data_IF_840446019984
#
_entry.id   IF_840446019984
#
_cell.length_a   1.000
_cell.length_b   1.000
_cell.length_c   1.000
_cell.angle_alpha   90.00
_cell.angle_beta   90.00
_cell.angle_gamma   90.00
#
_symmetry.space_group_name_H-M   'P 1'
#
loop_
_entity.id
_entity.type
_entity.pdbx_description
1 polymer ?
#
# COMPACT_ATOMS: atom_id res chain seq x y z
N UNK A 1 -10.75 3.97 37.69
CA UNK A 1 -9.86 3.59 36.67
C UNK A 1 -10.14 3.83 35.63
N UNK A 2 -9.01 4.65 34.73
CA UNK A 2 -9.02 4.61 33.83
C UNK A 2 -8.32 4.24 32.50
N UNK A 3 -9.63 2.56 32.39
CA UNK A 3 -8.78 1.58 32.05
C UNK A 3 -8.85 2.05 30.42
N UNK A 4 -7.45 2.23 30.11
CA UNK A 4 -6.90 1.70 28.82
C UNK A 4 -6.97 0.53 28.69
N UNK A 5 -6.90 -0.10 27.72
CA UNK A 5 -7.09 -1.67 26.50
C UNK A 5 -6.57 -1.63 25.53
N UNK A 6 -6.01 -2.82 25.12
CA UNK A 6 -5.52 -2.74 23.74
C UNK A 6 -6.25 -4.33 23.40
N UNK A 7 -7.13 -4.54 22.64
CA UNK A 7 -7.41 -5.61 21.74
C UNK A 7 -7.46 -6.41 20.65
N UNK A 8 -7.56 -7.63 20.28
CA UNK A 8 -7.79 -7.16 18.78
C UNK A 8 -9.16 -6.99 18.14
N UNK A 9 -9.64 -7.17 17.10
CA UNK A 9 -10.81 -5.92 16.53
C UNK A 9 -11.32 -7.06 16.40
N UNK A 10 -13.46 -6.56 16.29
CA UNK A 10 -13.86 -7.72 15.56
C UNK A 10 -15.02 -6.71 14.84
N UNK A 11 -15.45 -7.29 13.81
CA UNK A 11 -16.40 -6.84 12.91
C UNK A 11 -17.13 -5.71 13.46
N UNK A 12 -17.37 -5.62 14.70
CA UNK A 12 -18.12 -4.68 14.83
C UNK A 12 -17.84 -3.63 15.64
N UNK A 13 -16.36 -3.36 15.41
CA UNK A 13 -15.68 -2.45 15.61
C UNK A 13 -15.30 -1.36 14.60
N UNK A 14 -16.18 -1.73 13.10
CA UNK A 14 -15.64 -1.51 12.01
C UNK A 14 -16.13 0.07 11.73
N UNK A 15 -17.39 0.26 12.59
CA UNK A 15 -18.11 1.84 12.11
C UNK A 15 -17.03 2.54 13.17
N UNK A 16 -16.75 1.93 14.55
CA UNK A 16 -16.07 3.37 15.47
C UNK A 16 -14.09 3.19 14.60
N UNK A 17 -13.82 2.17 13.98
CA UNK A 17 -12.58 2.38 12.55
C UNK A 17 -12.88 3.70 12.14
N UNK A 18 -13.95 3.64 11.15
CA UNK A 18 -14.28 3.94 9.93
C UNK A 18 -14.33 5.90 10.53
N UNK A 19 -14.96 6.05 12.00
CA UNK A 19 -15.38 7.08 12.42
C UNK A 19 -13.81 7.86 12.73
N UNK A 20 -12.67 7.16 13.43
CA UNK A 20 -11.69 7.54 13.75
C UNK A 20 -10.65 7.50 12.24
N UNK A 21 -11.00 6.92 11.37
CA UNK A 21 -10.42 7.31 9.99
C UNK A 21 -10.77 8.40 9.57
N UNK A 22 -12.13 9.23 9.36
CA UNK A 22 -12.79 9.85 8.82
C UNK A 22 -12.13 11.47 9.84
N UNK A 23 -11.83 10.89 10.92
CA UNK A 23 -11.46 12.39 11.88
C UNK A 23 -10.21 12.36 12.13
N UNK A 24 -9.47 11.40 11.45
CA UNK A 24 -7.78 12.11 11.13
C UNK A 24 -7.49 11.98 9.56
N UNK A 25 -8.59 12.39 9.07
CA UNK A 25 -8.12 12.70 7.34
C UNK A 25 -7.99 11.65 6.78
N UNK A 26 -8.37 10.66 7.18
CA UNK A 26 -8.59 9.40 6.03
C UNK A 26 -10.06 9.15 5.96
N UNK A 27 -10.55 9.88 4.73
CA UNK A 27 -11.78 9.75 3.78
C UNK A 27 -11.66 8.55 2.06
N UNK A 28 -10.18 8.57 2.26
CA UNK A 28 -10.11 7.56 1.17
C UNK A 28 -10.33 6.14 0.64
N UNK A 29 -10.64 5.43 -0.02
CA UNK A 29 -11.41 4.15 -0.15
C UNK A 29 -10.28 2.98 0.28
N UNK A 30 -8.97 3.65 0.63
CA UNK A 30 -7.80 2.50 0.90
C UNK A 30 -7.77 2.81 2.88
N UNK A 31 -8.20 3.52 3.11
CA UNK A 31 -8.17 3.79 4.43
C UNK A 31 -9.32 2.92 5.27
N UNK A 32 -8.86 2.83 6.83
CA UNK A 32 -10.07 2.49 7.55
C UNK A 32 -11.23 2.71 7.51
N UNK A 33 -11.79 3.79 6.62
CA UNK A 33 -13.04 4.27 6.41
C UNK A 33 -14.03 2.71 5.39
N UNK A 34 -13.17 2.54 4.58
CA UNK A 34 -13.42 1.39 3.72
C UNK A 34 -13.57 0.23 3.95
N UNK A 35 -14.95 -0.17 4.78
CA UNK A 35 -15.40 -1.61 5.07
C UNK A 35 -14.80 -2.89 4.40
N UNK A 36 -14.69 -2.63 2.97
CA UNK A 36 -14.08 -3.64 2.41
C UNK A 36 -12.59 -3.81 2.86
N UNK A 37 -11.98 -2.86 2.68
CA UNK A 37 -10.36 -2.75 3.31
C UNK A 37 -10.57 -3.03 4.91
N UNK A 38 -11.31 -3.00 5.79
CA UNK A 38 -11.11 -3.34 7.26
C UNK A 38 -11.40 -4.83 7.48
N UNK A 39 -12.66 -5.35 6.54
CA UNK A 39 -12.61 -6.50 6.31
C UNK A 39 -11.84 -7.62 5.43
N UNK A 40 -11.30 -7.12 4.82
CA UNK A 40 -9.79 -7.72 4.28
C UNK A 40 -8.11 -7.87 4.99
N UNK A 41 -8.65 -6.82 6.25
CA UNK A 41 -7.06 -6.85 7.41
C UNK A 41 -8.24 -7.76 8.24
N UNK A 42 -9.04 -8.11 8.85
CA UNK A 42 -9.57 -9.14 10.04
C UNK A 42 -9.41 -10.56 9.47
N UNK A 43 -9.35 -10.82 7.95
CA UNK A 43 -9.40 -11.73 7.43
C UNK A 43 -7.73 -12.64 7.40
N UNK A 44 -7.37 -11.35 7.25
CA UNK A 44 -5.66 -11.85 6.42
C UNK A 44 -4.83 -10.98 7.25
N UNK A 45 -4.70 -9.90 8.18
CA UNK A 45 -3.79 -9.46 8.98
C UNK A 45 -4.00 -9.39 9.99
N UNK A 46 -3.44 -8.68 10.74
CA UNK A 46 -3.76 -8.22 12.55
C UNK A 46 -4.23 -7.25 12.49
N UNK A 47 -5.57 -7.27 13.19
CA UNK A 47 -6.30 -5.53 13.10
C UNK A 47 -6.35 -5.43 14.97
N UNK A 48 -6.15 -4.34 15.52
CA UNK A 48 -6.38 -4.33 16.78
C UNK A 48 -7.06 -2.30 17.19
N UNK A 49 -7.73 -2.84 18.27
CA UNK A 49 -8.22 -1.35 18.88
C UNK A 49 -7.92 -0.65 20.38
N UNK A 50 -6.98 0.22 20.31
CA UNK A 50 -7.19 0.57 21.54
C UNK A 50 -8.59 0.99 22.01
N UNK A 51 -9.28 0.87 23.51
CA UNK A 51 -9.65 1.43 24.54
C UNK A 51 -9.97 2.13 25.14
N UNK A 52 -10.83 3.32 25.26
CA UNK A 52 -10.54 4.48 26.66
C UNK A 52 -11.92 5.20 26.96
N UNK A 53 -11.94 4.79 28.34
CA UNK A 53 -13.19 4.70 29.17
C UNK A 53 -14.32 4.56 28.13
N UNK A 54 -13.89 2.90 27.75
CA UNK A 54 -15.25 1.81 27.39
C UNK A 54 -15.74 2.74 25.87
N UNK A 55 -14.99 3.26 25.61
CA UNK A 55 -15.15 3.57 23.66
C UNK A 55 -13.94 3.02 22.96
N UNK A 56 -14.21 2.76 21.96
CA UNK A 56 -12.58 2.71 21.03
C UNK A 56 -12.12 4.05 20.57
N UNK A 57 -10.70 4.37 21.13
CA UNK A 57 -10.00 5.05 21.04
C UNK A 57 -8.98 5.43 19.79
N UNK A 58 -8.88 4.12 19.10
CA UNK A 58 -7.78 4.29 18.27
C UNK A 58 -7.94 2.96 17.54
N UNK A 59 -7.17 2.59 16.42
CA UNK A 59 -6.85 1.44 15.39
C UNK A 59 -5.75 1.28 14.91
N UNK A 60 -5.43 0.27 15.10
CA UNK A 60 -3.69 -0.35 14.17
C UNK A 60 -3.85 -1.54 13.78
N UNK A 61 -3.27 -1.55 12.46
CA UNK A 61 -3.35 -3.24 11.30
C UNK A 61 -1.83 -3.05 11.11
N UNK A 62 -1.87 -4.56 11.09
CA UNK A 62 -0.27 -4.90 10.19
C UNK A 62 -0.64 -6.38 9.41
N UNK A 63 0.06 -6.44 7.80
CA UNK A 63 -0.25 -7.48 7.18
C UNK A 63 1.49 -8.00 7.14
N UNK A 64 1.07 -9.41 6.67
CA UNK A 64 2.43 -10.30 6.39
C UNK A 64 2.23 -10.29 5.17
N UNK A 65 3.44 -9.95 4.64
CA UNK A 65 4.38 -10.20 3.00
C UNK A 65 4.94 -11.16 3.20
N UNK A 66 4.72 -12.44 2.34
CA UNK A 66 5.41 -13.37 2.26
C UNK A 66 5.08 -14.66 4.18
N UNK A 67 5.98 -15.84 3.88
CA UNK A 67 5.79 -16.46 4.82
C UNK A 67 6.94 -17.15 5.37
N UNK A 68 7.29 -17.62 6.61
CA UNK A 68 8.22 -18.12 7.35
C UNK A 68 9.31 -17.22 7.49
N UNK A 69 10.79 -17.53 7.37
CA UNK A 69 12.10 -16.73 7.94
C UNK A 69 11.84 -15.23 6.93
N UNK A 70 11.63 -15.44 5.77
CA UNK A 70 11.63 -14.34 5.22
C UNK A 70 10.02 -13.41 5.07
N UNK A 71 9.21 -13.74 5.83
CA UNK A 71 8.37 -12.84 6.09
C UNK A 71 8.50 -11.43 6.87
N UNK A 72 7.87 -10.73 5.99
CA UNK A 72 8.05 -9.02 6.46
C UNK A 72 6.66 -8.70 7.30
N UNK A 73 6.40 -8.10 8.03
CA UNK A 73 5.46 -7.06 8.58
C UNK A 73 5.59 -5.79 8.37
N UNK A 74 4.18 -5.42 7.79
CA UNK A 74 3.86 -4.10 7.15
C UNK A 74 3.36 -3.72 8.58
N UNK A 75 3.43 -2.60 8.61
CA UNK A 75 2.10 -1.71 9.42
C UNK A 75 1.44 -0.68 8.56
N UNK A 76 0.08 -1.25 7.98
CA UNK A 76 -0.81 -0.76 7.05
C UNK A 76 -1.62 0.76 7.69
N UNK A 77 -1.97 0.78 8.97
CA UNK A 77 -2.56 1.81 9.80
C UNK A 77 -2.20 1.87 11.00
N UNK A 78 -2.17 3.24 11.59
CA UNK A 78 -2.01 3.55 13.05
C UNK A 78 -2.63 4.56 13.42
N UNK A 79 -3.76 4.77 13.63
CA UNK A 79 -4.31 5.81 14.12
C UNK A 79 -5.29 5.98 15.39
N UNK A 80 -4.80 7.62 15.82
CA UNK A 80 -5.66 7.85 17.28
C UNK A 80 -6.45 8.94 16.87
N UNK A 81 -7.76 8.55 17.70
CA UNK A 81 -9.03 9.77 18.14
C UNK A 81 -8.32 11.05 18.53
N UNK A 82 -8.07 11.99 17.60
CA UNK A 82 -7.69 13.31 17.63
C UNK A 82 -7.20 13.96 19.49
N UNK A 83 -9.02 13.66 20.13
CA UNK A 83 -9.05 13.75 21.73
C UNK A 83 -8.68 13.00 22.20
N UNK A 84 -8.01 11.56 22.17
CA UNK A 84 -7.46 10.92 22.93
C UNK A 84 -5.30 10.78 22.39
N UNK A 85 -4.80 11.95 21.88
CA UNK A 85 -3.84 12.35 21.28
C UNK A 85 -2.87 12.33 22.80
N UNK A 86 -2.17 12.13 23.02
CA UNK A 86 -1.10 11.99 24.41
C UNK A 86 -1.12 10.73 25.16
N UNK A 87 -2.65 10.01 25.37
CA UNK A 87 -2.75 9.02 25.96
C UNK A 87 -1.37 7.91 25.58
N UNK A 88 -0.58 7.54 24.94
CA UNK A 88 0.50 6.66 24.55
C UNK A 88 -0.42 5.18 23.54
N UNK A 89 -1.21 5.83 23.68
CA UNK A 89 -2.30 4.58 22.83
C UNK A 89 -1.68 4.16 21.39
N UNK A 90 -1.21 5.06 20.66
CA UNK A 90 -0.66 4.42 19.35
C UNK A 90 0.80 3.79 19.74
N UNK A 91 1.31 3.98 21.14
CA UNK A 91 2.66 2.80 21.39
C UNK A 91 2.03 1.73 22.10
N UNK A 92 0.99 1.80 22.80
CA UNK A 92 0.64 0.47 23.39
C UNK A 92 0.00 -0.39 21.90
N UNK A 93 -0.96 -0.24 21.28
CA UNK A 93 -0.85 -0.84 19.65
C UNK A 93 0.55 -0.82 19.06
N UNK A 94 1.30 -0.72 19.09
CA UNK A 94 2.70 -1.00 18.28
C UNK A 94 3.45 -2.43 19.22
N UNK A 95 3.03 -2.06 20.47
CA UNK A 95 3.76 -3.03 21.60
C UNK A 95 2.52 -4.55 20.86
N UNK A 96 1.54 -4.32 20.86
CA UNK A 96 1.13 -5.72 20.66
C UNK A 96 0.96 -6.07 19.15
N UNK A 97 1.52 -5.27 18.20
CA UNK A 97 1.44 -5.16 17.03
C UNK A 97 2.74 -6.41 16.35
N UNK A 98 3.87 -5.59 16.78
CA UNK A 98 5.08 -5.87 16.91
C UNK A 98 6.28 -6.57 17.75
N UNK A 99 5.73 -7.77 18.16
CA UNK A 99 6.16 -8.79 19.37
C UNK A 99 6.65 -9.74 19.20
N UNK A 100 6.60 -10.40 17.76
CA UNK A 100 7.30 -11.54 16.97
C UNK A 100 8.94 -11.08 16.65
N UNK A 101 9.41 -9.74 16.75
CA UNK A 101 10.69 -9.92 16.12
C UNK A 101 10.97 -10.10 14.44
N UNK A 102 9.64 -10.32 13.47
CA UNK A 102 10.09 -10.26 11.87
C UNK A 102 10.91 -8.83 12.08
N UNK A 103 11.42 -8.74 10.07
CA UNK A 103 11.66 -7.50 9.84
C UNK A 103 10.17 -6.77 9.49
N UNK A 104 10.36 -5.58 9.36
CA UNK A 104 9.44 -4.42 9.95
C UNK A 104 9.41 -3.27 9.09
N UNK A 105 8.09 -2.73 8.11
CA UNK A 105 8.23 -1.88 7.21
C UNK A 105 6.89 -1.01 7.40
N UNK A 106 6.65 0.44 7.59
CA UNK A 106 5.64 1.26 7.05
C UNK A 106 5.89 2.11 6.00
N UNK A 107 4.66 2.76 5.73
CA UNK A 107 4.75 4.27 5.04
C UNK A 107 4.04 5.00 5.83
N UNK A 108 4.99 5.60 6.21
CA UNK A 108 4.34 6.84 7.27
C UNK A 108 4.26 8.27 6.53
N UNK A 109 3.05 8.83 6.98
CA UNK A 109 2.92 10.15 6.95
C UNK A 109 4.31 10.87 7.40
N UNK A 110 3.89 12.33 6.95
CA UNK A 110 4.86 13.28 7.88
C UNK A 110 4.36 13.87 8.84
N UNK A 111 3.45 13.18 9.94
CA UNK A 111 3.10 13.80 11.10
C UNK A 111 4.39 13.54 11.85
N UNK A 112 3.86 14.66 12.83
CA UNK A 112 5.32 14.88 13.77
C UNK A 112 5.58 13.44 14.63
N UNK A 113 4.64 13.33 15.19
CA UNK A 113 4.68 12.18 16.03
C UNK A 113 5.24 10.87 15.65
N UNK A 114 4.42 10.35 14.17
CA UNK A 114 4.55 9.59 13.34
C UNK A 114 6.24 8.66 13.35
N UNK A 115 7.17 9.39 12.58
CA UNK A 115 8.49 9.28 12.58
C UNK A 115 9.58 8.82 13.84
N UNK A 116 9.29 9.69 14.81
CA UNK A 116 9.55 10.02 16.18
C UNK A 116 9.30 8.43 16.66
N UNK A 117 8.08 8.39 16.40
CA UNK A 117 7.70 6.89 17.30
C UNK A 117 8.01 5.16 16.57
N UNK A 118 8.33 5.49 15.46
CA UNK A 118 8.88 4.00 14.37
C UNK A 118 10.12 3.91 14.80
N UNK A 119 10.87 5.11 14.75
CA UNK A 119 12.61 5.22 15.32
C UNK A 119 12.58 4.28 16.39
N UNK A 120 11.47 4.43 17.60
CA UNK A 120 12.03 3.84 18.67
C UNK A 120 12.03 2.45 18.50
N UNK A 121 11.06 2.32 17.60
CA UNK A 121 10.98 0.25 17.12
C UNK A 121 12.33 0.23 15.79
N UNK A 122 12.81 0.92 15.80
CA UNK A 122 14.39 0.62 14.92
C UNK A 122 14.25 0.71 13.59
N UNK A 123 13.04 1.39 13.26
CA UNK A 123 12.29 1.68 11.56
C UNK A 123 13.36 3.22 11.23
N UNK A 124 14.50 2.67 10.16
CA UNK A 124 15.14 4.12 9.83
C UNK A 124 14.68 3.96 8.49
N UNK A 125 14.38 5.93 8.20
CA UNK A 125 13.76 6.34 7.36
C UNK A 125 14.89 6.34 5.80
N UNK A 126 14.34 5.28 4.67
CA UNK A 126 14.92 5.31 3.48
C UNK A 126 14.76 5.84 2.70
N UNK A 127 13.58 6.70 1.96
CA UNK A 127 13.10 6.77 0.89
C UNK A 127 11.49 7.76 0.95
N UNK A 128 11.20 8.79 -0.20
CA UNK A 128 10.47 9.44 0.15
C UNK A 128 8.85 8.03 -1.07
N UNK A 129 7.62 7.83 -0.77
CA UNK A 129 7.03 7.23 -1.70
C UNK A 129 6.19 8.56 -2.11
N UNK A 130 5.86 8.86 -3.59
CA UNK A 130 5.28 9.79 -4.18
C UNK A 130 4.29 9.30 -5.07
N UNK A 131 3.09 10.05 -4.32
CA UNK A 131 2.14 10.08 -4.69
C UNK A 131 1.15 10.42 -6.10
N UNK A 132 1.88 9.97 -6.99
CA UNK A 132 1.92 10.69 -8.32
C UNK A 132 0.49 10.75 -9.26
N UNK A 133 0.08 11.98 -9.71
CA UNK A 133 -1.03 12.24 -10.17
C UNK A 133 -1.02 12.83 -11.66
N UNK A 134 -1.60 12.16 -12.29
CA UNK A 134 -1.47 12.87 -13.91
C UNK A 134 -2.25 12.19 -14.93
N UNK A 135 -1.97 12.86 -16.42
CA UNK A 135 -2.97 12.57 -17.32
C UNK A 135 -2.52 11.86 -17.97
N UNK A 136 -3.11 10.30 -18.66
CA UNK A 136 -2.61 9.38 -18.92
C UNK A 136 -2.89 9.57 -20.68
N UNK A 137 -3.72 10.22 -20.82
CA UNK A 137 -4.16 10.43 -22.88
C UNK A 137 -2.52 10.89 -23.42
N UNK A 138 -2.11 11.25 -23.15
CA UNK A 138 -0.40 12.05 -23.71
C UNK A 138 0.65 10.91 -23.30
N UNK A 139 0.18 9.82 -22.69
CA UNK A 139 1.31 8.44 -22.97
C UNK A 139 1.10 7.89 -23.55
N UNK A 140 2.31 7.44 -24.27
CA UNK A 140 2.53 6.50 -24.84
C UNK A 140 2.97 5.33 -24.82
N UNK A 141 2.72 3.76 -24.87
CA UNK A 141 2.78 2.63 -24.36
C UNK A 141 4.59 2.30 -25.35
N UNK A 142 5.30 1.74 -24.42
CA UNK A 142 6.87 1.67 -25.27
C UNK A 142 6.76 0.97 -25.82
N UNK A 143 7.85 1.06 -26.94
CA UNK A 143 7.44 -0.15 -28.11
C UNK A 143 7.85 -1.78 -27.33
N UNK A 144 7.42 -2.57 -28.21
CA UNK A 144 7.31 -3.81 -27.82
C UNK A 144 6.41 -4.52 -26.53
N UNK A 145 6.14 -3.41 -25.62
CA UNK A 145 5.23 -3.17 -24.82
C UNK A 145 3.46 -3.51 -25.09
N UNK A 146 2.92 -4.16 -24.47
CA UNK A 146 1.63 -4.95 -24.64
C UNK A 146 0.84 -5.17 -23.44
N UNK A 147 -0.38 -4.08 -22.87
CA UNK A 147 -0.89 -4.56 -21.40
C UNK A 147 -2.33 -5.31 -21.83
N UNK A 148 -2.77 -6.43 -20.89
CA UNK A 148 -3.69 -7.24 -21.15
C UNK A 148 -4.85 -7.13 -20.10
N UNK A 149 -6.09 -7.39 -19.98
CA UNK A 149 -7.03 -8.06 -18.50
C UNK A 149 -5.98 -9.50 -18.29
N UNK A 150 -6.08 -9.66 -17.71
CA UNK A 150 -6.00 -11.07 -16.52
C UNK A 150 -6.64 -11.77 -15.19
N UNK A 151 -7.00 -12.75 -14.35
CA UNK A 151 -7.52 -13.12 -13.25
C UNK A 151 -6.42 -12.80 -12.51
N UNK A 152 -7.02 -12.53 -10.94
CA UNK A 152 -6.13 -12.32 -9.78
C UNK A 152 -5.35 -13.53 -9.73
N UNK A 153 -5.94 -14.64 -9.50
CA UNK A 153 -5.25 -16.01 -9.56
C UNK A 153 -3.67 -15.86 -10.97
N UNK A 154 -3.54 -15.55 -12.08
CA UNK A 154 -2.49 -15.21 -12.49
C UNK A 154 -1.98 -14.20 -12.61
N UNK A 155 -2.36 -13.16 -11.89
CA UNK A 155 -1.48 -12.37 -11.72
C UNK A 155 -0.37 -12.70 -9.92
N UNK A 156 -1.12 -13.16 -9.34
CA UNK A 156 -0.56 -13.74 -8.34
C UNK A 156 0.20 -14.80 -7.94
N UNK A 157 0.06 -15.98 -9.42
CA UNK A 157 0.75 -16.80 -9.83
C UNK A 157 2.41 -16.50 -10.10
N UNK A 158 2.13 -15.24 -11.18
CA UNK A 158 3.14 -14.69 -11.26
C UNK A 158 3.83 -13.77 -10.57
N UNK A 159 3.46 -13.51 -9.71
CA UNK A 159 4.43 -13.07 -8.59
C UNK A 159 5.20 -13.82 -7.77
N UNK A 160 4.27 -14.39 -7.14
CA UNK A 160 4.90 -15.69 -6.51
C UNK A 160 6.15 -16.87 -7.12
N UNK A 161 5.23 -16.66 -8.43
CA UNK A 161 6.91 -16.90 -9.28
C UNK A 161 8.16 -16.23 -9.18
N UNK A 162 8.04 -14.86 -9.24
CA UNK A 162 9.01 -13.93 -9.41
C UNK A 162 9.68 -13.57 -7.91
N UNK A 163 8.69 -13.43 -6.49
CA UNK A 163 8.94 -12.80 -5.86
C UNK A 163 8.96 -13.81 -4.27
N UNK A 164 8.41 -15.22 -4.58
CA UNK A 164 8.17 -15.87 -3.49
C UNK A 164 6.77 -15.78 -2.50
N UNK A 165 6.46 -14.59 -3.44
CA UNK A 165 5.37 -14.15 -1.84
C UNK A 165 3.73 -14.29 -2.56
N UNK A 166 3.13 -14.98 -1.61
CA UNK A 166 1.54 -15.42 -2.46
C UNK A 166 0.75 -14.28 -2.19
N UNK A 167 -0.18 -13.64 -2.76
CA UNK A 167 -0.58 -12.41 -2.36
C UNK A 167 -2.32 -12.50 -3.04
N UNK A 168 -2.12 -13.92 -3.48
CA UNK A 168 -3.62 -14.11 -3.99
C UNK A 168 -4.74 -13.42 -3.10
N UNK A 169 -5.10 -13.74 -1.90
CA UNK A 169 -5.92 -12.77 -1.38
C UNK A 169 -6.14 -11.59 -1.52
N UNK A 170 -4.29 -10.81 -1.76
CA UNK A 170 -5.13 -9.39 -1.99
C UNK A 170 -5.13 -9.03 -3.42
N UNK A 171 -4.63 -9.64 -4.17
CA UNK A 171 -5.10 -9.30 -5.46
C UNK A 171 -6.74 -10.00 -6.05
N UNK A 172 -7.24 -10.95 -4.84
CA UNK A 172 -8.64 -10.91 -5.04
C UNK A 172 -9.41 -9.83 -4.70
N UNK A 173 -8.83 -9.39 -3.37
CA UNK A 173 -9.29 -8.10 -2.52
C UNK A 173 -9.44 -6.67 -3.62
N UNK A 174 -8.64 -6.27 -3.90
CA UNK A 174 -8.24 -5.67 -5.20
C UNK A 174 -9.20 -5.63 -6.53
N UNK A 175 -9.06 -6.44 -7.10
CA UNK A 175 -10.12 -6.82 -8.17
C UNK A 175 -11.74 -6.83 -7.92
N UNK A 176 -11.69 -7.42 -6.72
CA UNK A 176 -13.09 -6.67 -6.13
C UNK A 176 -13.47 -5.15 -5.97
N UNK A 177 -12.17 -4.35 -5.93
CA UNK A 177 -13.07 -3.25 -5.86
C UNK A 177 -13.52 -2.18 -7.13
N UNK A 178 -14.22 -1.21 -6.66
CA UNK A 178 -14.53 -0.54 -7.95
C UNK A 178 -13.77 -0.18 -9.43
N UNK A 179 -13.65 -0.51 -9.97
CA UNK A 179 -13.40 -0.43 -11.48
C UNK A 179 -11.55 -1.80 -11.50
N UNK A 180 -11.83 -2.54 -10.43
CA UNK A 180 -10.29 -3.22 -10.07
C UNK A 180 -10.47 -4.20 -11.41
N UNK A 181 -9.31 -4.73 -11.81
CA UNK A 181 -8.82 -5.16 -12.61
C UNK A 181 -7.29 -5.63 -13.14
N UNK A 182 -6.76 -7.46 -12.30
CA UNK A 182 -5.71 -7.57 -12.95
C UNK A 182 -5.45 -7.59 -14.06
N UNK A 183 -3.88 -7.03 -14.69
CA UNK A 183 -3.42 -6.89 -15.60
C UNK A 183 -1.72 -7.65 -15.54
N UNK A 184 -1.78 -8.26 -17.07
CA UNK A 184 -0.06 -8.56 -17.42
C UNK A 184 0.38 -7.63 -18.46
N UNK A 185 1.28 -6.90 -17.97
CA UNK A 185 2.17 -6.04 -19.19
C UNK A 185 3.01 -7.25 -19.88
N UNK A 186 3.43 -7.56 -20.83
CA UNK A 186 4.01 -8.02 -21.62
C UNK A 186 4.83 -7.34 -22.12
N UNK A 187 5.94 -8.34 -22.47
CA UNK A 187 7.55 -7.33 -23.15
C UNK A 187 7.55 -8.77 -24.45
N UNK A 188 7.48 -7.92 -25.50
CA UNK A 188 7.77 -8.88 -26.75
C UNK A 188 6.84 -10.37 -26.91
N UNK A 189 5.64 -10.98 -26.17
CA UNK A 189 4.74 -11.60 -25.90
C UNK A 189 5.34 -12.08 -24.55
N UNK A 190 6.08 -12.19 -23.79
CA UNK A 190 6.20 -12.74 -22.22
C UNK A 190 6.07 -11.69 -21.40
N UNK A 191 5.13 -12.19 -20.13
CA UNK A 191 4.88 -11.64 -19.48
C UNK A 191 6.36 -10.86 -18.48
N UNK A 192 6.34 -9.89 -18.12
CA UNK A 192 7.10 -8.42 -17.92
C UNK A 192 6.95 -7.97 -16.27
N UNK A 193 5.46 -7.89 -16.33
CA UNK A 193 4.95 -6.86 -14.90
C UNK A 193 3.51 -7.48 -14.97
N UNK A 194 2.94 -7.89 -13.59
CA UNK A 194 2.06 -8.48 -13.28
C UNK A 194 1.41 -7.50 -12.21
N UNK A 195 0.17 -7.53 -12.15
CA UNK A 195 -0.52 -6.57 -10.96
C UNK A 195 -1.89 -5.80 -10.87
N UNK A 196 -2.51 -5.01 -10.37
CA UNK A 196 -3.98 -5.24 -10.33
C UNK A 196 -4.29 -3.55 -10.42
N UNK A 197 -4.65 -2.83 -11.06
CA UNK A 197 -5.09 -1.47 -11.40
C UNK A 197 -6.79 -1.21 -11.17
N UNK A 198 -7.21 -0.06 -10.66
CA UNK A 198 -8.55 0.35 -10.33
C UNK A 198 -8.71 1.20 -8.86
N UNK A 199 -9.43 1.54 -8.78
CA UNK A 199 -9.86 2.62 -7.90
C UNK A 199 -11.48 3.73 -8.52
N UNK A 200 -11.62 4.35 -7.98
CA UNK A 200 -12.72 5.71 -8.54
C UNK A 200 -12.06 7.09 -8.28
N UNK A 201 -12.85 7.87 -9.51
CA UNK A 201 -12.54 9.22 -9.63
C UNK A 201 -11.03 9.53 -9.51
N UNK A 202 -10.74 10.74 -8.58
CA UNK A 202 -9.43 11.04 -9.27
C UNK A 202 -8.12 9.71 -8.25
N UNK A 203 -8.82 8.83 -7.49
CA UNK A 203 -7.91 7.64 -7.16
C UNK A 203 -8.12 6.45 -8.29
N UNK A 204 -8.06 6.53 -9.52
CA UNK A 204 -7.69 5.23 -10.54
C UNK A 204 -6.57 5.27 -10.82
N UNK A 205 -6.00 4.48 -10.90
CA UNK A 205 -4.59 4.29 -11.06
C UNK A 205 -4.11 2.66 -11.18
N UNK A 206 -2.73 2.59 -11.02
CA UNK A 206 -2.18 1.55 -10.52
C UNK A 206 -2.13 1.17 -8.80
N UNK A 207 -2.87 -0.14 -8.51
CA UNK A 207 -2.81 0.10 -7.17
C UNK A 207 -1.41 -1.02 -6.92
N UNK A 208 -1.06 -2.31 -7.23
CA UNK A 208 -0.01 -2.57 -7.36
C UNK A 208 0.85 -3.09 -8.40
N UNK A 209 2.18 -3.03 -8.57
CA UNK A 209 2.47 -4.15 -9.66
C UNK A 209 3.86 -4.46 -9.65
N UNK A 210 3.71 -5.83 -9.19
CA UNK A 210 5.16 -7.06 -9.53
C UNK A 210 5.75 -6.81 -10.29
N UNK A 211 6.91 -7.21 -10.51
CA UNK A 211 8.06 -7.17 -11.19
C UNK A 211 9.13 -8.38 -11.14
N UNK A 212 9.61 -9.01 -12.05
CA UNK A 212 10.43 -9.73 -12.46
C UNK A 212 11.67 -9.51 -11.10
N UNK A 213 12.58 -9.98 -10.52
CA UNK A 213 13.77 -9.72 -9.66
C UNK A 213 15.03 -9.63 -10.99
N UNK A 214 14.96 -10.00 -12.38
CA UNK A 214 15.96 -10.08 -13.30
C UNK A 214 15.63 -8.34 -13.97
N UNK A 215 14.32 -7.69 -13.30
CA UNK A 215 14.04 -6.71 -14.16
C UNK A 215 15.12 -5.22 -13.91
N UNK A 216 15.40 -4.76 -14.78
CA UNK A 216 16.44 -3.81 -15.29
C UNK A 216 15.58 -2.63 -15.10
N UNK A 217 16.39 -1.34 -14.83
CA UNK A 217 15.39 0.11 -14.75
C UNK A 217 14.73 0.32 -15.58
N UNK A 218 15.30 -0.06 -17.29
CA UNK A 218 14.49 0.80 -18.56
C UNK A 218 13.09 0.10 -18.35
N UNK A 219 13.58 -1.79 -18.04
CA UNK A 219 12.36 -3.03 -18.13
C UNK A 219 10.82 -2.33 -17.10
N UNK A 220 11.64 -1.60 -15.41
CA UNK A 220 11.05 -1.13 -14.69
C UNK A 220 10.16 0.06 -14.71
N UNK A 221 10.99 1.05 -15.66
CA UNK A 221 10.32 2.22 -16.31
C UNK A 221 9.22 1.84 -17.12
N UNK A 222 9.53 0.96 -17.85
CA UNK A 222 8.71 0.66 -19.38
C UNK A 222 7.07 0.03 -19.07
N UNK A 223 7.44 -0.76 -17.46
CA UNK A 223 6.19 -1.35 -17.31
C UNK A 223 5.30 -0.95 -16.88
N UNK A 224 5.56 0.65 -16.27
CA UNK A 224 4.80 1.40 -14.86
C UNK A 224 4.34 1.89 -16.30
N UNK A 225 4.70 2.64 -17.16
CA UNK A 225 4.84 3.58 -18.34
C UNK A 225 3.63 2.54 -19.42
N UNK A 226 3.83 1.52 -19.73
CA UNK A 226 2.81 0.49 -20.67
C UNK A 226 1.54 0.19 -19.58
N UNK A 227 1.37 0.66 -18.63
CA UNK A 227 0.16 0.20 -18.02
C UNK A 227 -0.37 1.54 -17.69
N UNK A 228 0.10 2.59 -17.31
CA UNK A 228 -0.80 3.93 -17.42
C UNK A 228 -0.98 4.14 -18.62
N UNK A 229 -0.45 4.01 -19.90
CA UNK A 229 -0.61 4.16 -21.17
C UNK A 229 -1.47 3.44 -21.97
N UNK A 230 -1.86 1.84 -21.14
CA UNK A 230 -3.11 1.62 -21.37
C UNK A 230 -4.39 1.45 -20.47
N UNK A 231 -4.42 2.34 -19.98
CA UNK A 231 -5.56 2.54 -18.41
C UNK A 231 -6.78 3.92 -19.73
N UNK A 232 -7.56 3.44 -19.21
CA UNK A 232 -8.98 4.64 -19.93
C UNK A 232 -9.57 5.63 -18.35
N UNK A 233 -9.05 6.30 -18.10
CA UNK A 233 -9.69 5.99 -16.78
C UNK A 233 -10.73 7.31 -16.82
N UNK A 234 -11.48 7.43 -16.11
CA UNK A 234 -12.44 8.87 -16.08
C UNK A 234 -11.78 10.08 -15.77
N UNK A 235 -12.27 11.23 -16.70
CA UNK A 235 -11.46 12.59 -17.14
C UNK A 235 -10.28 12.26 -17.55
N UNK A 236 -9.45 10.83 -17.85
CA UNK A 236 -8.36 10.78 -18.83
C UNK A 236 -7.24 10.88 -17.89
N UNK A 237 -6.96 11.25 -16.34
CA UNK A 237 -6.44 10.98 -15.22
C UNK A 237 -6.06 9.91 -14.54
N UNK A 238 -5.07 9.35 -13.90
CA UNK A 238 -4.71 8.35 -13.35
C UNK A 238 -3.40 8.78 -11.88
N UNK A 239 -3.58 8.20 -10.71
CA UNK A 239 -2.33 8.08 -9.68
C UNK A 239 -1.95 6.70 -9.83
N UNK A 240 -0.34 6.78 -9.15
CA UNK A 240 0.40 5.73 -8.94
C UNK A 240 1.30 5.81 -7.76
N UNK A 241 1.44 4.94 -6.86
CA UNK A 241 2.29 5.54 -5.79
C UNK A 241 3.68 4.25 -6.25
N UNK A 242 4.48 5.88 -6.23
CA UNK A 242 6.51 5.39 -6.33
C UNK A 242 7.31 5.87 -5.63
N UNK A 243 8.51 5.29 -5.24
CA UNK A 243 9.53 5.10 -4.29
C UNK A 243 10.10 6.43 -5.58
N UNK A 244 10.23 7.63 -4.74
CA UNK A 244 11.01 8.69 -5.10
C UNK A 244 12.55 7.60 -6.27
N UNK A 245 13.51 6.47 -6.20
CA UNK A 245 14.45 6.01 -6.56
C UNK A 245 14.10 5.60 -7.81
N UNK A 246 12.45 5.27 -7.97
CA UNK A 246 11.63 4.28 -9.63
C UNK A 246 12.33 5.00 -10.66
N UNK A 247 12.68 4.64 -11.57
CA UNK A 247 12.94 4.64 -13.14
C UNK A 247 11.79 5.53 -13.70
N UNK A 248 10.67 5.16 -13.41
CA UNK A 248 9.18 5.65 -13.90
C UNK A 248 9.27 6.94 -13.45
N UNK A 249 9.40 7.29 -12.36
CA UNK A 249 9.27 8.79 -11.17
C UNK A 249 9.53 10.06 -12.18
N UNK A 250 10.60 10.12 -12.54
CA UNK A 250 11.75 11.45 -13.52
C UNK A 250 10.59 11.36 -14.59
N UNK A 251 10.43 10.62 -15.75
CA UNK A 251 9.83 10.22 -16.62
C UNK A 251 8.23 11.39 -16.36
N UNK A 252 7.77 10.62 -15.45
CA UNK A 252 6.06 11.11 -15.30
C UNK A 252 6.52 12.75 -14.70
N UNK A 253 7.23 13.18 -13.65
CA UNK A 253 7.36 14.44 -13.50
C UNK A 253 7.57 14.99 -14.54
N UNK A 254 8.57 14.86 -15.56
CA UNK A 254 9.07 15.71 -16.78
C UNK A 254 7.82 15.27 -17.94
N UNK A 255 6.80 14.37 -17.79
CA UNK A 255 5.72 14.97 -18.36
C UNK A 255 3.99 15.09 -17.99
N UNK A 256 4.62 16.19 -16.94
CA UNK A 256 3.66 17.18 -16.29
C UNK A 256 2.88 16.92 -14.66
N UNK A 257 2.81 14.93 -14.45
CA UNK A 257 2.54 14.69 -13.40
C UNK A 257 2.74 15.19 -12.61
N UNK A 258 2.02 15.41 -10.79
CA UNK A 258 2.53 15.93 -10.09
C UNK A 258 2.25 15.70 -8.72
N UNK A 259 3.03 15.64 -8.05
CA UNK A 259 3.03 14.71 -6.60
C UNK A 259 2.61 15.74 -5.57
N UNK A 260 0.95 14.59 -5.44
CA UNK A 260 -0.34 15.54 -4.33
C UNK A 260 0.01 15.27 -3.20
N UNK A 261 1.08 14.43 -3.05
CA UNK A 261 1.11 13.47 -1.53
C UNK A 261 2.19 13.13 -1.62
N UNK A 262 2.86 12.43 -0.09
CA UNK A 262 3.92 11.51 0.02
C UNK A 262 4.32 11.07 1.73
N UNK A 263 4.50 10.01 1.23
CA UNK A 263 4.76 9.19 2.34
C UNK A 263 6.46 9.01 2.34
N UNK A 264 7.16 8.53 4.66
CA UNK A 264 8.42 8.07 3.85
C UNK A 264 8.10 6.43 4.04
N UNK A 265 9.15 6.07 3.57
CA UNK A 265 9.09 4.33 3.88
C UNK A 265 10.04 4.27 4.51
N UNK A 266 9.79 3.51 6.06
CA UNK A 266 10.77 3.71 6.94
C UNK A 266 10.65 1.81 6.93
N UNK A 267 11.53 1.11 7.39
CA UNK A 267 11.90 -0.10 7.78
C UNK A 267 12.92 -0.66 8.59
N UNK A 268 12.94 -2.03 9.15
CA UNK A 268 14.64 -2.37 10.19
C UNK A 268 15.69 -2.46 9.21
N UNK A 269 15.45 -2.87 7.65
CA UNK A 269 16.56 -2.82 6.64
C UNK A 269 16.28 -2.74 5.33
N UNK A 270 17.21 -2.23 5.31
CA UNK A 270 17.42 -0.83 3.56
C UNK A 270 16.40 -1.93 2.81
N UNK A 271 16.58 -3.46 2.85
CA UNK A 271 16.59 -4.42 1.12
C UNK A 271 15.47 -4.74 1.07
N UNK A 272 14.06 -4.40 2.46
CA UNK A 272 13.23 -5.25 2.65
C UNK A 272 12.04 -5.00 1.24
N UNK A 273 12.25 -3.94 0.72
CA UNK A 273 11.19 -3.42 -0.46
C UNK A 273 12.71 -2.65 -1.64
N UNK A 274 12.87 -3.18 -2.75
CA UNK A 274 13.62 -2.47 -3.79
C UNK A 274 12.88 -0.97 -4.22
N UNK A 275 13.08 -0.01 -3.97
CA UNK A 275 12.62 1.37 -4.17
C UNK A 275 12.80 1.25 -5.62
N UNK A 276 13.66 0.64 -6.42
CA UNK A 276 13.74 0.71 -8.14
C UNK A 276 13.21 -0.30 -9.01
N UNK A 277 12.25 -1.16 -8.03
CA UNK A 277 10.80 -2.15 -8.71
C UNK A 277 10.41 -1.93 -8.25
N UNK A 278 9.67 -1.55 -7.05
CA UNK A 278 8.10 -1.96 -6.65
C UNK A 278 7.29 -0.67 -6.75
N UNK A 279 6.50 -1.03 -7.08
CA UNK A 279 5.00 -0.22 -7.06
C UNK A 279 3.94 -0.79 -6.30
N UNK A 280 4.29 -0.79 -4.89
CA UNK A 280 3.43 -0.88 -3.80
C UNK A 280 2.04 -0.44 -3.58
N UNK A 281 1.24 -0.83 -2.54
CA UNK A 281 0.33 -0.44 -2.56
C UNK A 281 0.32 0.34 -0.72
N UNK A 282 -0.09 1.27 -0.93
CA UNK A 282 0.10 2.09 0.36
C UNK A 282 -0.07 1.23 1.11
N UNK A 283 -1.53 0.69 1.35
CA UNK A 283 -2.00 0.00 2.80
C UNK A 283 -1.78 -1.43 2.66
N UNK A 284 -0.96 -1.55 1.50
CA UNK A 284 -0.97 -2.88 1.98
C UNK A 284 0.29 -3.63 1.07
N UNK A 285 1.34 -2.88 0.81
CA UNK A 285 2.70 -2.74 0.19
C UNK A 285 2.53 -4.04 -1.21
#
# INVERSE_FOLDING_TARGET
MTGTSIRDAAAADTEAIARIAIATGQDEEWSGSDPAYVRHLLAHGRLVVAEHRGAVAGFGATHQIGTGPAAITMLCDLFVDPDCHGLGLGRAMLEVLWHDGTPRMTFSSLHAHALPLYARYGLDAWWPLLYLGGDVTALRAPAGWAVRPASAGEVAGLERQWTGIDRTADHEAWAARPAGQPVVAERDGRAAAAGTVGGAGTEFGIIHLALPPACRDAGARDAVLAVLAWLDPPGGRARVCLPAPHPAARPLLVAGWRNDDLDLYMATEPGLLDPRRAVPSPGLA
#
